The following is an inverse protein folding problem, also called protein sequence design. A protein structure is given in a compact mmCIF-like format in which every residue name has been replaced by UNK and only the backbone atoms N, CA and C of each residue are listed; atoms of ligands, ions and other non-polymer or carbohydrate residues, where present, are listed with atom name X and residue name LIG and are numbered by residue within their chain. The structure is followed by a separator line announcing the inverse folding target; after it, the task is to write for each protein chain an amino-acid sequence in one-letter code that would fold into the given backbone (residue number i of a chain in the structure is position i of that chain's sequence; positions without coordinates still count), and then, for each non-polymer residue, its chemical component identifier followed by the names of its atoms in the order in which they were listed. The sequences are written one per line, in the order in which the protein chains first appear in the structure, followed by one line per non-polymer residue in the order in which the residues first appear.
data_IF_297025112402
#
_entry.id   IF_297025112402
#
_cell.length_a   1.000
_cell.length_b   1.000
_cell.length_c   1.000
_cell.angle_alpha   90.00
_cell.angle_beta   90.00
_cell.angle_gamma   90.00
#
_symmetry.space_group_name_H-M   'P 1'
#
loop_
_entity.id
_entity.type
_entity.pdbx_description
1 polymer ?
#
# COMPACT_ATOMS: atom_id res chain seq x y z
N UNK A 1 -14.70 40.38 -40.01
CA UNK A 1 -14.33 39.35 -39.65
C UNK A 1 -16.07 38.70 -39.51
N UNK A 2 -15.80 37.46 -40.90
CA UNK A 2 -16.98 36.63 -40.42
C UNK A 2 -17.82 35.97 -39.21
N UNK A 3 -18.89 36.54 -39.31
CA UNK A 3 -19.56 34.93 -38.42
C UNK A 3 -18.83 34.12 -38.11
N UNK A 4 -18.48 33.24 -38.79
CA UNK A 4 -17.84 32.35 -39.35
C UNK A 4 -16.32 32.08 -38.24
N UNK A 5 -15.66 33.28 -38.28
CA UNK A 5 -14.05 33.27 -37.75
C UNK A 5 -14.44 34.04 -36.19
N UNK A 6 -15.26 34.47 -36.27
CA UNK A 6 -15.95 34.47 -34.61
C UNK A 6 -16.14 33.28 -33.88
N UNK A 7 -17.04 32.98 -34.42
CA UNK A 7 -17.36 31.35 -33.99
C UNK A 7 -16.28 30.30 -33.90
N UNK A 8 -15.23 29.68 -34.51
CA UNK A 8 -13.86 29.42 -34.67
C UNK A 8 -13.14 29.63 -33.58
N UNK A 9 -13.24 31.16 -33.08
CA UNK A 9 -12.21 31.93 -32.18
C UNK A 9 -12.88 31.90 -30.72
N UNK A 10 -14.08 31.89 -30.78
CA UNK A 10 -14.84 31.25 -29.42
C UNK A 10 -14.76 29.89 -28.91
N UNK A 11 -14.68 29.01 -30.01
CA UNK A 11 -14.46 27.68 -29.91
C UNK A 11 -13.19 27.49 -29.45
N UNK A 12 -11.96 27.96 -30.16
CA UNK A 12 -10.33 28.08 -29.53
C UNK A 12 -10.32 28.28 -28.31
N UNK A 13 -10.96 29.82 -27.92
CA UNK A 13 -10.86 30.07 -26.38
C UNK A 13 -11.71 29.01 -25.48
N UNK A 14 -12.24 27.91 -25.70
CA UNK A 14 -13.34 27.25 -25.04
C UNK A 14 -12.14 25.93 -24.88
N UNK A 15 -11.51 25.44 -26.18
CA UNK A 15 -10.46 24.42 -26.23
C UNK A 15 -9.42 24.95 -24.91
N UNK A 16 -8.94 26.15 -25.20
CA UNK A 16 -7.71 26.38 -24.65
C UNK A 16 -8.52 26.87 -22.85
N UNK A 17 -9.16 27.01 -22.80
CA UNK A 17 -9.73 27.12 -21.24
C UNK A 17 -9.92 25.80 -20.71
N UNK A 18 -10.53 24.67 -21.45
CA UNK A 18 -9.88 23.21 -21.26
C UNK A 18 -8.80 22.31 -20.72
N UNK A 19 -8.07 22.88 -21.91
CA UNK A 19 -6.40 22.26 -21.64
C UNK A 19 -6.11 22.74 -20.64
N UNK A 20 -6.11 23.97 -20.21
CA UNK A 20 -5.61 24.97 -19.39
C UNK A 20 -6.54 23.90 -17.38
N UNK A 21 -7.32 23.84 -17.89
CA UNK A 21 -8.16 23.23 -16.41
C UNK A 21 -7.24 22.01 -16.29
N UNK A 22 -7.18 20.84 -17.48
CA UNK A 22 -6.35 19.55 -17.61
C UNK A 22 -4.86 19.67 -16.75
N UNK A 23 -4.23 20.69 -17.28
CA UNK A 23 -2.53 21.35 -17.02
C UNK A 23 -2.88 21.54 -15.26
N UNK A 24 -3.50 22.08 -14.96
CA UNK A 24 -3.59 22.45 -13.30
C UNK A 24 -4.30 21.17 -12.33
N UNK A 25 -5.05 20.44 -13.07
CA UNK A 25 -5.09 18.74 -12.03
C UNK A 25 -4.47 17.92 -12.43
N UNK A 26 -3.54 18.21 -13.25
CA UNK A 26 -2.07 17.16 -13.81
C UNK A 26 -1.02 18.16 -12.77
N UNK A 27 -1.07 19.57 -13.05
CA UNK A 27 0.18 19.71 -11.56
C UNK A 27 -0.05 19.64 -10.23
N UNK A 28 -1.84 19.37 -9.78
CA UNK A 28 -2.10 19.36 -8.36
C UNK A 28 -1.76 17.41 -8.27
N UNK A 29 -1.98 16.65 -9.09
CA UNK A 29 -1.81 15.29 -8.95
C UNK A 29 -0.35 15.58 -8.94
N UNK A 30 0.59 15.60 -9.48
CA UNK A 30 1.77 15.62 -9.16
C UNK A 30 2.90 16.25 -7.85
N UNK A 31 2.16 17.28 -8.05
CA UNK A 31 2.20 18.06 -6.39
C UNK A 31 1.85 16.76 -4.92
N UNK A 32 0.83 16.44 -5.34
CA UNK A 32 0.45 15.30 -4.43
C UNK A 32 1.71 13.96 -4.55
N UNK A 33 2.16 13.45 -5.40
CA UNK A 33 2.87 12.49 -5.92
C UNK A 33 4.06 13.05 -5.24
N UNK A 34 4.74 14.19 -5.46
CA UNK A 34 5.67 14.64 -4.86
C UNK A 34 5.59 14.47 -3.46
N UNK A 35 4.59 15.10 -2.83
CA UNK A 35 4.46 15.14 -0.92
C UNK A 35 4.77 13.38 -0.63
N UNK A 36 4.25 12.72 -1.78
CA UNK A 36 4.32 11.11 -1.27
C UNK A 36 6.17 10.39 -1.40
N UNK A 37 7.18 10.86 -2.44
CA UNK A 37 8.30 10.49 -2.47
C UNK A 37 9.38 10.02 -1.10
N UNK A 38 9.14 11.49 0.08
CA UNK A 38 9.69 10.66 1.56
C UNK A 38 9.32 9.30 1.67
N UNK A 39 7.92 8.81 2.05
CA UNK A 39 7.34 8.00 2.63
C UNK A 39 7.61 7.30 1.42
N UNK A 40 7.89 7.19 0.21
CA UNK A 40 8.28 5.72 -0.36
C UNK A 40 9.89 5.53 -0.25
N UNK A 41 10.73 6.61 0.02
CA UNK A 41 11.80 6.81 -0.44
C UNK A 41 12.32 5.55 1.13
N UNK A 42 11.57 5.80 2.56
CA UNK A 42 12.03 5.41 3.72
C UNK A 42 11.17 4.15 3.71
N UNK A 43 10.18 3.51 3.19
CA UNK A 43 9.48 2.60 2.95
C UNK A 43 10.36 1.63 2.16
N UNK A 44 10.43 2.30 0.65
CA UNK A 44 12.02 0.83 0.44
C UNK A 44 13.23 1.12 1.13
N UNK A 45 14.01 1.87 1.85
CA UNK A 45 14.60 1.54 2.96
C UNK A 45 14.75 0.36 3.62
N UNK A 46 13.44 0.16 4.33
CA UNK A 46 12.84 -0.90 5.16
C UNK A 46 12.59 -1.75 4.44
N UNK A 47 12.19 -2.41 3.10
CA UNK A 47 12.31 -3.33 2.12
C UNK A 47 13.97 -3.95 1.88
N UNK A 48 14.89 -3.65 2.55
CA UNK A 48 15.98 -4.40 2.13
C UNK A 48 16.99 -4.58 3.80
N UNK A 49 16.12 -3.98 5.02
CA UNK A 49 16.33 -4.21 6.13
C UNK A 49 15.42 -5.88 7.04
N UNK A 50 16.74 -6.45 7.36
CA UNK A 50 15.98 -7.70 7.92
C UNK A 50 14.96 -7.74 8.91
N UNK A 51 14.17 -8.59 9.17
CA UNK A 51 12.94 -8.65 10.35
C UNK A 51 13.09 -7.82 11.63
N UNK A 52 13.91 -8.06 11.96
CA UNK A 52 14.98 -8.24 13.57
C UNK A 52 15.51 -7.21 13.83
N UNK A 53 15.75 -6.22 12.92
CA UNK A 53 16.07 -4.99 12.44
C UNK A 53 15.44 -3.62 12.70
N UNK A 54 14.08 -3.97 12.09
CA UNK A 54 13.18 -2.97 11.87
C UNK A 54 12.94 -2.41 13.07
N UNK A 55 12.82 -3.06 14.21
CA UNK A 55 12.35 -2.66 15.38
C UNK A 55 13.49 -1.44 15.98
N UNK A 56 14.62 -1.39 15.77
CA UNK A 56 15.79 -0.01 15.95
C UNK A 56 15.30 1.34 14.97
N UNK A 57 14.85 1.06 14.00
CA UNK A 57 14.16 2.10 12.83
C UNK A 57 12.85 2.84 13.27
N UNK A 58 11.82 1.82 14.03
CA UNK A 58 10.22 2.44 13.96
C UNK A 58 10.58 3.32 15.39
N UNK A 59 11.55 3.31 16.43
CA UNK A 59 11.61 4.18 17.15
C UNK A 59 12.05 5.43 16.93
N UNK A 60 12.29 5.84 15.76
CA UNK A 60 13.03 7.10 15.50
C UNK A 60 12.11 7.59 14.21
N UNK A 61 11.25 7.23 13.67
CA UNK A 61 10.46 7.40 12.49
C UNK A 61 8.90 7.89 13.02
N UNK A 62 8.86 8.88 12.78
CA UNK A 62 7.73 9.67 13.09
C UNK A 62 6.22 8.97 12.67
N UNK A 63 5.15 9.23 13.25
CA UNK A 63 4.15 8.24 13.12
C UNK A 63 3.30 9.06 10.71
N UNK A 64 3.91 7.92 9.82
CA UNK A 64 3.11 8.87 8.83
C UNK A 64 1.49 9.53 8.63
N UNK A 65 0.60 8.84 9.39
CA UNK A 65 -0.63 9.22 9.42
C UNK A 65 -0.57 10.58 9.65
N UNK A 66 -0.45 11.23 10.58
CA UNK A 66 -0.51 12.89 10.59
C UNK A 66 -0.21 13.83 9.18
N UNK A 67 0.74 13.46 8.92
CA UNK A 67 1.69 14.58 7.51
C UNK A 67 0.81 13.44 6.49
N UNK A 68 0.30 12.84 6.43
CA UNK A 68 -0.01 11.97 5.28
C UNK A 68 -1.93 13.00 5.00
N UNK A 69 -2.66 12.64 6.49
CA UNK A 69 -3.47 12.97 6.73
C UNK A 69 -3.35 14.50 6.20
N UNK A 70 -2.74 15.53 6.48
CA UNK A 70 -2.37 16.88 6.37
C UNK A 70 -2.24 17.29 4.92
N UNK A 71 -1.13 16.36 4.37
CA UNK A 71 -1.46 16.55 2.75
C UNK A 71 -2.07 16.32 1.78
N UNK A 72 -3.42 15.16 2.14
CA UNK A 72 -4.26 15.15 1.81
C UNK A 72 -5.62 15.56 1.88
N UNK A 73 -5.40 16.43 3.40
CA UNK A 73 -6.16 17.79 3.40
C UNK A 73 -6.18 18.89 2.85
N UNK A 74 -4.32 19.36 2.62
CA UNK A 74 -4.38 20.18 1.65
C UNK A 74 -4.73 20.12 0.28
N UNK A 75 -4.51 19.12 -0.32
CA UNK A 75 -4.99 18.59 -1.83
C UNK A 75 -6.45 18.68 -1.50
N UNK A 76 -7.15 18.40 -0.89
CA UNK A 76 -8.32 18.09 -1.41
C UNK A 76 -9.25 19.44 -1.26
N UNK A 77 -8.89 20.43 -0.57
CA UNK A 77 -9.15 21.85 -0.05
C UNK A 77 -8.71 22.41 -1.40
N UNK A 78 -7.28 22.22 -2.50
CA UNK A 78 -6.77 23.20 -3.51
C UNK A 78 -7.91 22.48 -4.83
N UNK A 79 -8.36 20.97 -4.62
CA UNK A 79 -9.10 20.27 -5.44
C UNK A 79 -10.31 20.80 -5.65
N UNK A 80 -11.41 21.41 -4.46
CA UNK A 80 -12.40 22.21 -4.36
C UNK A 80 -11.96 23.30 -5.17
N UNK A 81 -11.20 24.07 -5.26
CA UNK A 81 -10.80 25.41 -5.56
C UNK A 81 -10.96 25.85 -7.70
N UNK A 82 -10.79 24.30 -7.84
CA UNK A 82 -10.67 24.33 -9.54
C UNK A 82 -12.04 24.04 -10.13
N UNK A 83 -12.36 24.96 -11.15
CA UNK A 83 -13.52 24.76 -11.89
C UNK A 83 -13.28 23.37 -12.61
N UNK A 84 -13.32 22.27 -12.52
CA UNK A 84 -13.56 21.25 -13.16
C UNK A 84 -14.27 20.72 -12.82
N UNK A 85 -14.94 19.49 -13.82
CA UNK A 85 -16.20 18.65 -13.82
C UNK A 85 -15.89 17.71 -12.66
N UNK A 86 -17.21 17.54 -11.78
CA UNK A 86 -17.25 16.31 -10.91
C UNK A 86 -16.55 15.32 -10.99
N UNK A 87 -16.27 14.54 -11.97
CA UNK A 87 -16.33 13.26 -12.60
C UNK A 87 -14.53 13.37 -12.77
N UNK A 88 -13.59 14.73 -13.02
CA UNK A 88 -12.76 14.91 -12.80
C UNK A 88 -12.09 14.95 -11.43
N UNK A 89 -12.77 15.56 -10.35
CA UNK A 89 -12.10 15.80 -9.25
C UNK A 89 -12.36 14.28 -8.14
N UNK A 90 -13.35 13.34 -8.67
CA UNK A 90 -13.75 12.38 -8.11
C UNK A 90 -12.44 11.41 -8.33
N UNK A 91 -12.47 11.68 -9.68
CA UNK A 91 -11.39 10.28 -10.44
C UNK A 91 -9.45 10.37 -9.22
N UNK A 92 -9.56 11.57 -9.10
CA UNK A 92 -8.24 12.52 -9.09
C UNK A 92 -7.98 12.17 -7.31
N UNK A 93 -9.37 12.68 -6.75
CA UNK A 93 -9.06 12.30 -5.25
C UNK A 93 -9.32 10.60 -4.59
N UNK A 94 -10.27 10.16 -5.77
CA UNK A 94 -10.06 8.39 -5.35
C UNK A 94 -8.53 7.86 -5.57
N UNK A 95 -7.92 8.42 -6.42
CA UNK A 95 -6.15 7.67 -6.67
C UNK A 95 -5.62 8.40 -5.65
N UNK A 96 -5.74 9.60 -4.62
CA UNK A 96 -4.77 10.40 -3.98
C UNK A 96 -4.92 9.50 -2.38
N UNK A 97 -6.31 9.44 -2.60
CA UNK A 97 -7.01 8.42 -1.14
C UNK A 97 -6.73 6.82 -1.63
N UNK A 98 -6.47 6.01 -2.43
CA UNK A 98 -5.74 4.88 -2.55
C UNK A 98 -4.42 4.62 -2.72
N UNK A 99 -3.51 5.88 -2.50
CA UNK A 99 -2.10 6.14 -2.61
C UNK A 99 -1.98 6.11 -1.31
N UNK A 100 -2.72 7.01 -0.45
CA UNK A 100 -2.20 7.20 0.95
C UNK A 100 -2.62 5.95 1.67
N UNK A 101 -4.30 5.43 1.29
CA UNK A 101 -4.25 3.59 1.79
C UNK A 101 -3.17 2.90 1.73
N UNK A 102 -2.51 3.05 0.64
CA UNK A 102 -1.72 2.06 0.37
C UNK A 102 -0.20 2.33 1.28
N UNK A 103 0.28 3.72 1.19
CA UNK A 103 1.47 4.07 2.14
C UNK A 103 1.19 3.67 3.58
N UNK A 104 0.00 3.94 4.33
CA UNK A 104 -0.39 3.68 5.71
C UNK A 104 -0.56 2.78 5.97
N UNK A 105 -0.78 1.21 5.11
CA UNK A 105 -1.14 0.00 4.78
C UNK A 105 0.21 -0.59 4.98
N UNK A 106 1.33 -0.13 4.07
CA UNK A 106 2.97 -1.00 4.27
C UNK A 106 3.50 -0.34 5.46
N UNK A 107 3.08 1.11 6.05
CA UNK A 107 3.76 1.82 6.97
C UNK A 107 3.56 0.50 8.40
N UNK A 108 2.08 0.70 8.28
CA UNK A 108 1.59 -0.74 9.18
C UNK A 108 1.97 -1.93 9.51
N UNK A 109 2.61 -2.54 8.00
CA UNK A 109 2.91 -3.38 7.98
C UNK A 109 4.44 -3.74 8.71
N UNK A 110 5.20 -3.03 7.78
CA UNK A 110 6.51 -2.91 8.69
C UNK A 110 6.36 -2.54 9.98
N UNK A 111 6.11 -1.98 10.63
CA UNK A 111 5.75 -1.68 12.05
C UNK A 111 5.35 -2.38 12.68
N UNK A 112 4.14 -3.13 12.58
CA UNK A 112 4.41 -4.36 13.22
C UNK A 112 5.30 -6.22 13.11
N UNK A 113 5.42 -6.15 12.05
CA UNK A 113 6.72 -7.11 11.65
C UNK A 113 8.16 -6.32 12.85
N UNK A 114 8.34 -5.37 12.21
CA UNK A 114 9.35 -4.77 13.77
C UNK A 114 9.44 -4.96 14.86
N UNK A 115 7.89 -4.58 15.27
CA UNK A 115 7.42 -5.20 16.95
C UNK A 115 7.63 -6.68 16.97
N UNK A 116 7.13 -7.43 16.34
CA UNK A 116 6.87 -8.99 16.72
C UNK A 116 8.23 -10.00 16.02
N UNK A 117 9.38 -9.76 15.43
CA UNK A 117 10.58 -10.44 14.78
C UNK A 117 11.53 -10.12 16.30
N UNK A 118 10.83 -9.38 17.64
CA UNK A 118 11.57 -9.38 18.38
C UNK A 118 11.43 -10.00 19.51
N UNK A 119 10.39 -11.58 19.36
CA UNK A 119 9.54 -12.50 19.94
C UNK A 119 10.08 -13.57 19.53
N UNK A 120 10.15 -14.57 20.92
CA UNK A 120 9.65 -16.11 20.34
C UNK A 120 9.26 -16.81 21.07
N UNK A 121 7.81 -17.38 20.73
CA UNK A 121 7.37 -17.30 19.13
C UNK A 121 6.99 -16.07 18.46
N UNK A 122 7.03 -15.54 17.47
CA UNK A 122 6.66 -14.98 16.38
C UNK A 122 5.25 -15.16 16.19
N UNK A 123 4.45 -14.23 17.19
CA UNK A 123 2.94 -13.68 16.87
C UNK A 123 2.44 -12.77 16.51
N UNK A 124 1.40 -12.91 14.63
CA UNK A 124 1.79 -12.02 14.28
C UNK A 124 -0.06 -11.57 14.33
N UNK A 125 -0.85 -11.05 14.64
CA UNK A 125 -2.30 -10.80 14.55
C UNK A 125 -2.55 -10.17 13.07
N UNK A 126 -3.69 -10.28 12.06
CA UNK A 126 -3.99 -10.68 11.10
C UNK A 126 -4.94 -9.07 10.67
N UNK A 127 -5.45 -9.18 11.48
CA UNK A 127 -6.57 -7.65 10.96
C UNK A 127 -6.64 -6.99 12.48
N UNK A 128 -6.62 -6.02 12.62
CA UNK A 128 -6.88 -5.26 13.92
C UNK A 128 -8.43 -5.29 14.33
N UNK A 129 -8.23 -5.55 15.90
CA UNK A 129 -9.34 -5.68 17.01
C UNK A 129 -9.90 -4.30 17.65
N UNK A 130 -10.23 -5.04 18.51
CA UNK A 130 -10.74 -3.46 19.98
C UNK A 130 -9.55 -3.88 20.95
N UNK A 131 -9.15 -5.05 21.02
CA UNK A 131 -7.75 -5.51 21.66
C UNK A 131 -6.73 -5.17 21.21
N UNK A 132 -6.28 -5.09 20.30
CA UNK A 132 -4.95 -6.18 19.81
C UNK A 132 -5.12 -5.11 18.50
N UNK A 133 -3.60 -4.75 17.96
CA UNK A 133 -3.16 -4.23 16.65
C UNK A 133 -3.01 -5.36 15.44
N UNK A 134 -3.85 -5.01 15.07
CA UNK A 134 -3.23 -6.01 13.38
C UNK A 134 -2.48 -5.41 12.57
N UNK A 135 -1.79 -6.48 11.93
CA UNK A 135 -0.72 -6.03 10.70
C UNK A 135 -1.34 -5.71 9.50
N UNK A 136 -2.60 -6.07 9.66
CA UNK A 136 -3.74 -5.17 7.81
C UNK A 136 -4.45 -4.21 9.70
N UNK A 137 -4.61 -3.11 9.00
CA UNK A 137 -5.90 -1.75 9.30
C UNK A 137 -6.93 -2.13 8.80
N UNK A 138 -8.21 -2.11 9.40
CA UNK A 138 -9.56 -2.10 8.65
C UNK A 138 -9.91 -1.19 8.00
N UNK A 139 -10.96 -1.11 7.07
CA UNK A 139 -11.60 -0.01 6.44
C UNK A 139 -11.96 1.27 7.70
N UNK A 140 -12.33 1.13 8.34
CA UNK A 140 -13.20 2.08 9.30
C UNK A 140 -11.98 2.76 9.62
N UNK A 141 -10.68 2.10 9.95
CA UNK A 141 -9.60 2.87 11.11
C UNK A 141 -8.88 3.03 9.70
N UNK A 142 -8.16 2.81 8.49
CA UNK A 142 -7.60 3.77 7.61
C UNK A 142 -8.33 4.63 7.42
N UNK A 143 -10.13 4.78 7.00
CA UNK A 143 -10.45 6.13 6.08
C UNK A 143 -10.24 6.98 7.58
N UNK A 144 -10.75 6.50 8.61
CA UNK A 144 -10.64 7.54 10.13
C UNK A 144 -9.68 8.05 9.77
N UNK A 145 -8.28 7.59 10.01
CA UNK A 145 -7.13 7.97 10.49
C UNK A 145 -6.83 9.32 9.05
N UNK A 146 -6.97 8.71 7.72
CA UNK A 146 -7.40 10.10 6.86
C UNK A 146 -8.13 10.94 6.78
N UNK A 147 -9.00 11.04 8.02
CA UNK A 147 -9.79 12.13 8.38
C UNK A 147 -11.31 12.27 6.72
N UNK A 148 -11.08 11.00 6.12
CA UNK A 148 -12.56 10.96 5.09
C UNK A 148 -13.44 10.00 5.76
N UNK A 149 -14.52 10.86 5.51
CA UNK A 149 -16.13 10.06 6.11
C UNK A 149 -16.42 9.05 5.03
N UNK A 150 -16.31 9.12 4.14
CA UNK A 150 -17.07 8.27 3.49
C UNK A 150 -15.88 6.83 2.78
N UNK A 151 -16.96 5.35 3.50
CA UNK A 151 -15.32 4.74 3.42
C UNK A 151 -15.67 3.99 1.65
N UNK A 152 -14.61 3.87 1.12
CA UNK A 152 -14.60 3.34 -0.33
C UNK A 152 -14.08 2.13 -0.25
N UNK A 153 -14.94 0.75 0.05
CA UNK A 153 -13.81 -0.12 -0.07
C UNK A 153 -13.23 -0.67 -1.31
N UNK A 154 -13.72 0.07 -2.81
CA UNK A 154 -12.61 -0.91 -3.48
C UNK A 154 -11.60 -0.02 -3.39
N UNK A 155 -11.47 1.57 -3.11
CA UNK A 155 -9.84 2.06 -2.66
C UNK A 155 -9.26 1.19 -1.70
N UNK A 156 -9.44 0.63 -0.84
CA UNK A 156 -9.09 -0.28 0.05
C UNK A 156 -9.10 -1.51 -0.29
N UNK A 157 -9.22 -2.00 -1.24
CA UNK A 157 -9.18 -3.42 -1.74
C UNK A 157 -8.08 -3.18 -2.76
N UNK A 158 -8.11 -2.22 -3.57
CA UNK A 158 -6.46 -1.97 -4.81
C UNK A 158 -5.38 -1.92 -3.72
N UNK A 159 -5.48 -0.73 -3.00
CA UNK A 159 -4.54 -0.59 -1.90
C UNK A 159 -3.93 -1.77 -1.45
N UNK A 160 -4.63 -2.98 -0.53
CA UNK A 160 -4.17 -3.64 -0.07
C UNK A 160 -3.35 -4.77 -1.21
N UNK A 161 -4.14 -5.24 -2.13
CA UNK A 161 -3.60 -5.76 -3.70
C UNK A 161 -2.12 -5.62 -3.56
N UNK A 162 -2.22 -4.16 -3.75
CA UNK A 162 -0.69 -3.65 -3.90
C UNK A 162 0.32 -3.40 -2.80
N UNK A 163 0.07 -3.95 -1.52
CA UNK A 163 0.60 -4.21 0.02
C UNK A 163 1.10 -5.83 -0.12
N UNK A 164 0.17 -6.64 -1.12
CA UNK A 164 0.88 -8.15 -1.33
C UNK A 164 2.29 -7.83 -2.38
N UNK A 165 1.87 -6.63 -2.79
CA UNK A 165 3.14 -7.38 -4.15
C UNK A 165 4.86 -6.66 -3.53
N UNK A 166 4.09 -5.76 -2.22
CA UNK A 166 5.45 -5.29 -1.06
C UNK A 166 5.81 -6.56 0.09
N UNK A 167 4.76 -7.27 0.12
CA UNK A 167 5.12 -8.19 0.89
C UNK A 167 5.79 -9.40 0.21
N UNK A 168 5.74 -10.00 -1.10
CA UNK A 168 6.16 -10.45 -1.64
C UNK A 168 7.60 -10.55 -2.07
N UNK A 169 7.83 -9.06 -2.35
CA UNK A 169 9.42 -8.47 -3.13
C UNK A 169 10.20 -8.61 -1.35
N UNK A 170 9.45 -8.29 -0.36
CA UNK A 170 10.35 -8.43 0.97
C UNK A 170 10.49 -9.43 1.30
N UNK A 171 10.11 -10.42 1.34
CA UNK A 171 9.96 -11.89 1.39
C UNK A 171 11.51 -12.62 0.81
N UNK A 172 10.84 -12.19 -0.86
CA UNK A 172 12.31 -12.43 -1.48
C UNK A 172 13.49 -11.67 -1.21
N UNK A 173 13.38 -10.68 -1.01
CA UNK A 173 15.05 -9.89 -0.36
C UNK A 173 15.53 -9.97 0.51
N UNK A 174 14.60 -10.49 1.20
CA UNK A 174 15.01 -10.72 2.85
C UNK A 174 15.75 -12.41 2.81
N UNK A 175 14.86 -13.17 2.28
CA UNK A 175 15.66 -14.82 2.06
C UNK A 175 16.78 -14.42 1.15
N UNK A 176 17.07 -13.62 -0.10
CA UNK A 176 18.10 -13.45 -0.79
C UNK A 176 19.37 -12.96 0.58
N UNK A 177 19.12 -11.64 1.14
CA UNK A 177 19.83 -11.15 1.69
C UNK A 177 20.37 -12.35 3.00
N UNK A 178 19.38 -13.26 3.56
CA UNK A 178 20.16 -14.03 4.66
C UNK A 178 20.91 -15.02 3.97
N UNK A 179 20.23 -15.56 2.42
CA UNK A 179 21.29 -17.14 1.93
C UNK A 179 23.00 -16.08 1.56
N UNK A 180 22.67 -15.23 1.30
CA UNK A 180 24.13 -14.56 0.88
C UNK A 180 25.21 -13.83 2.05
N UNK A 181 24.47 -13.60 3.25
CA UNK A 181 24.99 -13.08 4.63
C UNK A 181 25.07 -13.97 5.30
N UNK A 182 24.36 -15.16 5.78
CA UNK A 182 24.74 -16.18 6.71
C UNK A 182 25.69 -17.31 6.35
N UNK A 183 26.97 -16.90 7.53
CA UNK A 183 27.98 -18.57 7.24
C UNK A 183 27.32 -19.81 8.29
N UNK A 184 26.08 -18.86 8.95
CA UNK A 184 25.51 -19.56 9.89
C UNK A 184 23.88 -20.32 9.76
N UNK A 185 24.18 -21.57 9.31
CA UNK A 185 23.13 -22.53 8.51
C UNK A 185 20.97 -22.04 9.26
N UNK A 186 21.11 -20.77 10.01
CA UNK A 186 19.76 -21.12 10.94
C UNK A 186 19.46 -19.54 11.24
N UNK A 187 18.50 -18.49 10.98
CA UNK A 187 17.84 -17.31 10.95
C UNK A 187 16.76 -17.10 11.41
N UNK A 188 16.37 -17.09 12.69
CA UNK A 188 14.81 -16.13 12.46
C UNK A 188 14.07 -15.49 11.83
N UNK A 189 14.94 -14.70 10.82
CA UNK A 189 14.58 -13.98 9.72
C UNK A 189 13.48 -14.92 8.34
N UNK A 190 13.97 -16.36 8.44
CA UNK A 190 13.48 -16.77 7.81
C UNK A 190 12.37 -17.25 8.06
N UNK A 191 11.97 -17.10 9.12
CA UNK A 191 10.17 -17.34 9.44
C UNK A 191 9.35 -16.30 8.92
N UNK A 192 9.81 -15.20 8.38
CA UNK A 192 9.31 -13.77 7.17
C UNK A 192 8.51 -14.66 5.98
N UNK A 193 8.85 -15.74 5.35
CA UNK A 193 8.40 -16.35 4.33
C UNK A 193 7.10 -17.35 4.58
N UNK A 194 7.20 -17.75 5.82
CA UNK A 194 6.19 -18.37 6.69
C UNK A 194 4.63 -17.25 6.93
N UNK A 195 5.10 -16.71 7.70
CA UNK A 195 4.46 -15.29 7.95
C UNK A 195 3.71 -14.61 7.04
N UNK A 196 4.11 -14.54 5.99
CA UNK A 196 3.95 -13.36 4.61
C UNK A 196 2.84 -14.50 3.61
N UNK A 197 3.33 -15.94 3.49
CA UNK A 197 2.65 -16.85 3.09
C UNK A 197 1.21 -17.06 3.53
N UNK A 198 1.40 -17.20 4.96
CA UNK A 198 0.37 -17.42 5.82
C UNK A 198 -0.91 -15.87 5.55
N UNK A 199 -0.35 -14.57 5.54
CA UNK A 199 -1.05 -13.76 5.47
C UNK A 199 -1.65 -13.46 3.99
N UNK A 200 -0.83 -13.62 3.08
CA UNK A 200 -1.09 -13.65 1.18
C UNK A 200 -2.27 -14.76 1.50
N UNK A 201 -2.10 -16.14 1.75
CA UNK A 201 -3.26 -16.82 1.75
C UNK A 201 -4.51 -16.77 2.29
N UNK A 202 -4.62 -16.13 3.88
CA UNK A 202 -5.69 -15.52 4.19
C UNK A 202 -6.34 -14.48 3.50
N UNK A 203 -5.16 -13.64 2.99
CA UNK A 203 -6.18 -12.19 1.89
C UNK A 203 -6.65 -12.64 0.71
N UNK A 204 -5.90 -13.63 0.14
CA UNK A 204 -7.02 -14.60 -1.13
C UNK A 204 -7.95 -14.95 -0.53
N UNK A 205 -8.17 -15.96 0.56
CA UNK A 205 -9.66 -16.47 0.71
C UNK A 205 -10.64 -15.39 1.03
N UNK A 206 -10.25 -14.03 1.95
CA UNK A 206 -11.10 -13.12 1.83
C UNK A 206 -11.43 -12.53 0.56
N UNK A 207 -10.45 -12.22 -0.51
CA UNK A 207 -11.13 -11.80 -1.80
C UNK A 207 -12.12 -12.82 -2.52
N UNK A 208 -11.76 -14.07 -2.01
CA UNK A 208 -12.62 -15.21 -2.74
C UNK A 208 -13.77 -15.52 -2.48
N UNK A 209 -14.05 -14.52 -0.90
CA UNK A 209 -15.74 -14.42 -0.58
C UNK A 209 -16.26 -13.22 -1.59
N UNK A 210 -15.49 -12.37 -1.58
CA UNK A 210 -16.09 -11.16 -2.42
C UNK A 210 -16.85 -11.65 -3.41
N UNK A 211 -17.67 -11.77 -4.20
CA UNK A 211 -18.27 -11.60 -5.27
C UNK A 211 -18.02 -10.42 -6.00
N UNK A 212 -16.69 -10.27 -6.62
CA UNK A 212 -16.14 -9.05 -7.51
C UNK A 212 -16.90 -8.87 -8.58
N UNK A 213 -18.06 -7.85 -8.87
CA UNK A 213 -18.62 -7.49 -10.15
C UNK A 213 -17.68 -6.51 -10.90
N UNK A 214 -16.85 -5.72 -9.66
CA UNK A 214 -16.00 -4.80 -10.68
C UNK A 214 -14.59 -5.62 -11.30
N UNK A 215 -14.53 -4.98 -12.76
CA UNK A 215 -13.72 -5.89 -13.23
C UNK A 215 -11.94 -5.34 -13.49
N UNK A 216 -12.07 -4.04 -12.80
CA UNK A 216 -11.15 -3.65 -12.35
C UNK A 216 -10.26 -4.47 -11.43
N UNK A 217 -10.89 -4.46 -10.02
CA UNK A 217 -10.29 -4.96 -9.02
C UNK A 217 -10.14 -6.61 -9.46
N UNK A 218 -11.08 -7.05 -10.34
CA UNK A 218 -10.89 -8.94 -10.23
C UNK A 218 -9.70 -9.05 -11.35
N UNK A 219 -8.96 -8.11 -12.60
CA UNK A 219 -8.23 -7.94 -13.02
C UNK A 219 -6.81 -8.09 -12.25
N UNK A 220 -6.57 -7.24 -11.26
CA UNK A 220 -6.04 -6.95 -10.32
C UNK A 220 -5.75 -8.40 -9.33
N UNK A 221 -6.61 -8.63 -8.75
CA UNK A 221 -7.09 -9.95 -8.24
C UNK A 221 -6.36 -11.45 -8.98
N UNK A 222 -6.87 -11.23 -10.20
CA UNK A 222 -5.86 -12.59 -10.58
C UNK A 222 -4.81 -12.59 -10.84
N UNK A 223 -3.67 -11.65 -10.62
CA UNK A 223 -2.29 -11.62 -10.22
C UNK A 223 -1.65 -11.92 -9.13
N UNK A 224 -2.80 -12.09 -8.06
CA UNK A 224 -2.62 -12.34 -6.88
C UNK A 224 -2.58 -14.34 -6.37
N UNK A 225 -2.93 -14.94 -7.46
CA UNK A 225 -2.25 -16.04 -8.01
C UNK A 225 -0.84 -16.88 -8.16
N UNK A 226 -0.19 -15.78 -8.70
CA UNK A 226 1.36 -15.85 -8.99
C UNK A 226 1.70 -15.16 -7.26
N UNK A 227 1.49 -14.82 -6.98
CA UNK A 227 1.95 -13.93 -5.65
C UNK A 227 2.33 -15.05 -4.44
N UNK A 228 0.81 -15.71 -4.43
CA UNK A 228 0.44 -16.89 -3.22
C UNK A 228 1.47 -17.93 -3.96
N UNK A 229 1.11 -18.04 -5.11
CA UNK A 229 2.79 -19.36 -5.31
C UNK A 229 3.58 -19.28 -5.51
N UNK A 230 4.46 -17.75 -5.89
CA UNK A 230 5.99 -17.46 -5.65
C UNK A 230 6.21 -17.36 -3.47
N UNK A 231 5.29 -17.22 -3.03
CA UNK A 231 5.67 -17.04 -1.51
C UNK A 231 5.71 -19.02 -1.06
N UNK A 232 4.85 -19.90 -2.05
CA UNK A 232 4.33 -21.02 -1.26
C UNK A 232 5.70 -21.86 -1.98
N UNK A 233 6.21 -21.29 -2.76
CA UNK A 233 7.87 -21.79 -3.38
C UNK A 233 9.16 -21.44 -2.65
N UNK A 234 8.96 -20.32 -2.23
CA UNK A 234 10.16 -19.76 -0.73
C UNK A 234 9.71 -20.60 0.02
N UNK A 235 8.69 -20.88 0.36
CA UNK A 235 8.09 -21.28 2.01
C UNK A 235 8.95 -22.95 2.30
N UNK A 236 8.36 -23.64 0.92
CA UNK A 236 9.09 -24.76 0.43
C UNK A 236 10.35 -25.39 0.42
N UNK A 237 11.34 -24.34 -0.42
CA UNK A 237 12.27 -24.24 -0.48
C UNK A 237 13.53 -23.92 1.28
N UNK A 238 12.51 -22.91 1.83
CA UNK A 238 12.84 -22.67 3.03
C UNK A 238 13.10 -24.44 4.28
N UNK A 239 11.62 -24.70 4.47
CA UNK A 239 11.23 -26.22 4.89
C UNK A 239 12.33 -27.18 4.54
N UNK A 240 12.71 -27.46 3.16
CA UNK A 240 13.19 -28.42 2.30
C UNK A 240 14.53 -28.27 3.29
N UNK A 241 15.51 -27.10 3.42
CA UNK A 241 16.65 -26.70 3.70
C UNK A 241 16.36 -26.61 5.31
N UNK A 242 15.56 -27.05 5.96
CA UNK A 242 15.04 -27.00 7.56
C UNK A 242 16.14 -25.49 8.01
N UNK A 243 15.81 -24.07 7.31
CA UNK A 243 15.82 -22.98 7.69
C UNK A 243 15.34 -22.22 8.35
N UNK A 244 14.05 -22.31 8.30
CA UNK A 244 13.03 -21.79 9.58
C UNK A 244 13.28 -22.31 10.91
N UNK A 245 13.65 -21.62 11.75
CA UNK A 245 13.84 -22.19 13.05
C UNK A 245 13.13 -21.68 14.36
N UNK A 246 12.43 -20.66 14.39
CA UNK A 246 11.19 -19.91 14.75
C UNK A 246 9.82 -20.47 14.64
N UNK A 247 9.35 -20.59 15.58
CA UNK A 247 8.21 -20.72 15.21
C UNK A 247 7.17 -19.20 14.90
N UNK A 248 6.35 -19.64 13.87
CA UNK A 248 5.75 -18.51 13.75
C UNK A 248 3.79 -18.66 13.14
N UNK A 249 3.37 -17.62 14.14
CA UNK A 249 1.63 -17.80 13.54
C UNK A 249 1.09 -16.49 13.70
N UNK A 250 0.17 -16.94 13.17
CA UNK A 250 -1.04 -15.52 11.87
C UNK A 250 -2.04 -15.89 12.46
N UNK A 251 -2.72 -15.33 13.99
CA UNK A 251 -3.93 -15.27 14.05
C UNK A 251 -4.95 -14.41 13.21
#
# INVERSE_FOLDING_TARGET
MSELDTFFQDIREEISKDVNKKTLLQDLENQFDLSLIPYQTTINSWASVSPDHLNGIFQTTNSFEDAIRGNLGKFINSLAELDCKPSQKERLSNKVIEDSIYILLVNRYFWILGATFTHDPIKVKLITSDKELGIISTPQEIFKLLGVTDVNYQLYLIALLKLIDVIVDYTTTTVINQSIGSSTSQSPNYSIGLINSKIVSKIQNGFSLLDLKNDILRKRYDSLKYNSQRLNKIVYDLSLRNLVTTEAEVE
#
